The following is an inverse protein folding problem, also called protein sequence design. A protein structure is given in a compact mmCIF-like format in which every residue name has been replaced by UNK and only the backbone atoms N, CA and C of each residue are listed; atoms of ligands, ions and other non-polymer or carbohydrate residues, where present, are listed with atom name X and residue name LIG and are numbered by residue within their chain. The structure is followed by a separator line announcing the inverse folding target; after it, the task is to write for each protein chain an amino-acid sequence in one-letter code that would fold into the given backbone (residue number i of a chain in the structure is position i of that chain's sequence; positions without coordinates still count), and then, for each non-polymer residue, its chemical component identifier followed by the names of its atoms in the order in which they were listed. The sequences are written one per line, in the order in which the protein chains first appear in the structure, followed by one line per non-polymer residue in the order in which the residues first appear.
data_IF_125475634478
#
_entry.id   IF_125475634478
#
_cell.length_a   1.000
_cell.length_b   1.000
_cell.length_c   1.000
_cell.angle_alpha   90.00
_cell.angle_beta   90.00
_cell.angle_gamma   90.00
#
_symmetry.space_group_name_H-M   'P 1'
#
loop_
_entity.id
_entity.type
_entity.pdbx_description
1 polymer ?
#
# COMPACT_ATOMS: atom_id res chain seq x y z
N UNK A 1 -24.70 -11.07 -22.27
CA UNK A 1 -23.84 -10.88 -20.82
C UNK A 1 -22.97 -9.75 -20.88
N UNK A 2 -23.14 -8.46 -21.16
CA UNK A 2 -22.56 -7.53 -20.80
C UNK A 2 -23.08 -6.05 -20.00
N UNK A 3 -23.82 -5.67 -19.58
CA UNK A 3 -24.61 -4.90 -19.49
C UNK A 3 -24.87 -4.34 -18.01
N UNK A 4 -23.98 -4.92 -17.01
CA UNK A 4 -24.00 -4.56 -15.62
C UNK A 4 -22.84 -2.98 -15.32
N UNK A 5 -21.77 -2.77 -16.40
CA UNK A 5 -21.17 -1.49 -16.28
C UNK A 5 -21.35 -0.23 -16.67
N UNK A 6 -22.27 -0.50 -18.08
CA UNK A 6 -23.04 0.28 -18.38
C UNK A 6 -24.00 1.33 -17.84
N UNK A 7 -24.66 0.04 -16.83
CA UNK A 7 -25.72 1.17 -15.44
C UNK A 7 -25.58 1.87 -14.27
N UNK A 8 -24.31 1.47 -13.80
CA UNK A 8 -23.38 2.03 -13.16
C UNK A 8 -22.59 3.28 -13.73
N UNK A 9 -23.04 3.75 -14.89
CA UNK A 9 -22.35 4.95 -15.64
C UNK A 9 -23.49 5.98 -15.53
N UNK A 10 -24.89 5.59 -15.38
CA UNK A 10 -25.69 6.78 -15.24
C UNK A 10 -26.22 7.79 -13.96
N UNK A 11 -25.26 6.89 -13.12
CA UNK A 11 -25.61 7.83 -11.75
C UNK A 11 -24.79 8.08 -11.40
N UNK A 12 -24.48 9.74 -10.94
CA UNK A 12 -23.67 10.54 -10.21
C UNK A 12 -22.74 10.24 -9.13
N UNK A 13 -22.03 10.09 -9.15
CA UNK A 13 -20.88 8.73 -7.95
C UNK A 13 -20.90 10.26 -6.97
N UNK A 14 -21.31 9.51 -5.86
CA UNK A 14 -20.90 10.84 -4.46
C UNK A 14 -19.59 10.64 -4.54
N UNK A 15 -18.62 10.90 -4.47
CA UNK A 15 -17.19 10.76 -4.30
C UNK A 15 -16.93 11.09 -2.82
N UNK A 16 -16.29 10.69 -2.37
CA UNK A 16 -15.73 11.52 -0.75
C UNK A 16 -14.20 10.89 -0.58
N UNK A 17 -13.10 11.47 -0.13
CA UNK A 17 -11.87 11.21 0.14
C UNK A 17 -12.15 10.85 1.82
N UNK A 18 -11.03 9.69 1.94
CA UNK A 18 -11.54 9.50 3.59
C UNK A 18 -10.85 10.16 3.94
N UNK A 19 -9.74 11.00 3.48
CA UNK A 19 -9.45 12.22 5.03
C UNK A 19 -9.19 13.65 3.70
N UNK A 20 -9.18 14.21 4.63
CA UNK A 20 -8.54 15.94 3.90
C UNK A 20 -6.90 15.99 4.10
N UNK A 21 -6.36 16.73 2.81
CA UNK A 21 -4.71 16.77 3.17
C UNK A 21 -4.33 17.86 4.11
N UNK A 22 -5.28 18.85 4.62
CA UNK A 22 -4.70 19.36 5.82
C UNK A 22 -4.88 18.91 7.30
N UNK A 23 -5.13 17.95 7.37
CA UNK A 23 -4.78 16.50 8.64
C UNK A 23 -3.44 16.18 8.72
N UNK A 24 -2.56 16.31 10.11
CA UNK A 24 -1.67 15.83 10.13
C UNK A 24 -1.57 14.38 9.53
N UNK A 25 -0.02 13.92 9.31
CA UNK A 25 0.38 12.93 9.16
C UNK A 25 -0.41 11.90 9.53
N UNK A 26 0.05 12.14 11.29
CA UNK A 26 -0.26 10.61 11.92
C UNK A 26 -1.97 10.29 11.72
N UNK A 27 -2.66 11.56 11.55
CA UNK A 27 -4.04 11.74 11.88
C UNK A 27 -4.45 11.19 10.16
N UNK A 28 -3.87 11.04 9.06
CA UNK A 28 -4.22 10.73 7.95
C UNK A 28 -3.89 9.31 7.84
N UNK A 29 -3.16 8.91 8.64
CA UNK A 29 -2.77 7.03 8.49
C UNK A 29 -3.88 6.77 9.64
N UNK A 30 -4.07 7.67 10.27
CA UNK A 30 -4.99 6.70 11.76
C UNK A 30 -6.55 7.15 10.43
N UNK A 31 -7.21 7.43 9.82
CA UNK A 31 -8.21 7.59 8.94
C UNK A 31 -8.05 6.24 8.23
N UNK A 32 -6.36 6.04 7.41
CA UNK A 32 -6.95 4.97 6.03
C UNK A 32 -6.82 3.68 7.49
N UNK A 33 -6.11 3.49 8.27
CA UNK A 33 -6.10 2.23 8.92
C UNK A 33 -7.44 1.67 9.49
N UNK A 34 -8.00 2.96 10.21
CA UNK A 34 -9.66 2.89 10.30
C UNK A 34 -10.71 2.34 10.16
N UNK A 35 -10.96 3.99 8.31
CA UNK A 35 -12.31 3.88 7.52
C UNK A 35 -12.02 2.79 6.81
N UNK A 36 -10.70 2.28 6.12
CA UNK A 36 -10.43 1.49 5.12
C UNK A 36 -9.79 -0.08 5.74
N UNK A 37 -9.11 -0.07 6.46
CA UNK A 37 -9.07 -1.53 7.28
C UNK A 37 -9.28 -1.89 7.99
N UNK A 38 -10.21 -1.32 9.17
CA UNK A 38 -10.98 -1.49 10.15
C UNK A 38 -10.56 -2.15 11.34
N UNK A 39 -9.13 -1.31 11.08
CA UNK A 39 -7.90 -1.20 12.47
C UNK A 39 -8.80 -0.63 13.52
N UNK A 40 -8.28 -1.05 15.09
CA UNK A 40 -8.62 0.04 16.23
C UNK A 40 -7.83 1.26 16.04
N UNK A 41 -6.65 1.09 15.62
CA UNK A 41 -5.91 2.45 15.66
C UNK A 41 -4.63 2.28 14.68
N UNK A 42 -3.53 2.97 15.10
CA UNK A 42 -2.48 2.75 14.31
C UNK A 42 -1.12 2.86 16.15
N UNK A 43 0.18 2.23 15.51
CA UNK A 43 1.01 2.16 16.38
C UNK A 43 2.33 2.83 15.85
N UNK A 44 2.78 4.18 16.48
CA UNK A 44 3.56 4.54 15.32
C UNK A 44 5.14 4.75 16.18
N UNK A 45 5.97 3.54 15.72
CA UNK A 45 7.84 3.81 16.50
C UNK A 45 7.69 4.73 16.74
N UNK A 46 8.90 4.84 17.26
CA UNK A 46 10.24 6.38 17.74
C UNK A 46 10.41 6.70 16.54
N UNK A 47 11.17 6.04 15.58
CA UNK A 47 11.50 6.47 14.29
C UNK A 47 10.80 7.26 13.34
N UNK A 48 9.14 6.48 13.44
CA UNK A 48 8.33 6.73 12.50
C UNK A 48 7.71 8.17 12.77
N UNK A 49 7.73 8.69 14.50
CA UNK A 49 7.36 9.69 14.94
C UNK A 49 8.22 11.04 14.97
N UNK A 50 9.39 10.70 14.96
CA UNK A 50 10.27 11.77 14.68
C UNK A 50 10.32 11.70 12.93
N UNK A 51 10.58 11.02 12.37
CA UNK A 51 10.18 11.23 10.99
C UNK A 51 9.32 11.79 10.48
N UNK A 52 7.55 11.59 11.13
CA UNK A 52 6.70 12.41 10.80
C UNK A 52 6.74 14.06 11.04
N UNK A 53 7.63 14.33 12.55
CA UNK A 53 7.82 15.86 12.79
C UNK A 53 8.54 16.27 11.84
N UNK A 54 9.61 16.03 11.19
CA UNK A 54 10.56 16.03 10.39
C UNK A 54 9.84 16.66 8.92
N UNK A 55 9.06 15.70 8.31
CA UNK A 55 8.47 16.32 7.42
C UNK A 55 7.50 17.16 7.61
N UNK A 56 6.66 17.39 8.76
CA UNK A 56 5.59 18.23 9.02
C UNK A 56 6.27 19.72 8.98
N UNK A 57 7.43 19.42 9.23
CA UNK A 57 8.64 20.92 9.84
C UNK A 57 9.35 21.44 8.82
N UNK A 58 9.37 20.44 7.76
CA UNK A 58 9.97 20.61 6.30
C UNK A 58 8.73 21.38 5.44
N UNK A 59 7.43 21.07 5.82
CA UNK A 59 6.51 21.52 4.73
C UNK A 59 5.52 20.37 3.76
N UNK A 60 5.94 18.89 3.97
CA UNK A 60 5.61 17.52 3.42
C UNK A 60 4.29 17.41 3.90
N UNK A 61 4.08 18.01 5.25
CA UNK A 61 2.70 17.78 5.85
C UNK A 61 1.25 17.67 5.03
N UNK A 62 1.02 18.16 3.88
CA UNK A 62 0.01 18.61 3.10
C UNK A 62 0.10 17.48 2.03
N UNK A 63 1.19 16.58 1.90
CA UNK A 63 0.96 15.11 0.78
C UNK A 63 0.00 14.62 1.22
N UNK A 64 -0.12 13.10 0.17
CA UNK A 64 -1.01 12.14 0.23
C UNK A 64 -0.33 11.40 0.69
N UNK A 65 -0.98 10.16 0.97
CA UNK A 65 -0.69 8.82 1.75
C UNK A 65 -0.50 7.84 1.39
N UNK A 66 0.39 6.71 0.99
CA UNK A 66 0.82 5.42 0.08
C UNK A 66 0.86 4.85 1.48
N UNK A 67 0.08 3.77 2.03
CA UNK A 67 0.76 2.89 2.64
C UNK A 67 1.17 1.24 1.93
N UNK A 68 2.26 1.13 2.40
CA UNK A 68 3.12 0.51 2.16
C UNK A 68 2.88 -0.96 3.36
N UNK A 69 2.28 -2.30 2.92
CA UNK A 69 2.23 -3.13 3.41
C UNK A 69 1.87 -4.20 2.65
N UNK A 70 1.64 -5.85 3.43
CA UNK A 70 1.15 -6.63 2.80
C UNK A 70 0.10 -6.69 2.03
N UNK A 71 -0.32 -7.13 0.84
CA UNK A 71 -1.58 -7.57 0.20
C UNK A 71 -2.44 -8.45 0.38
N UNK A 72 -1.76 -9.74 0.93
CA UNK A 72 -2.52 -10.44 1.86
C UNK A 72 -3.83 -10.59 2.76
N UNK A 73 -3.63 -9.81 3.17
CA UNK A 73 -4.63 -9.22 4.56
C UNK A 73 -4.76 -7.72 4.84
N UNK A 74 -5.99 -7.51 4.99
CA UNK A 74 -6.52 -6.17 5.12
C UNK A 74 -5.48 -5.35 6.58
N UNK A 75 -4.89 -6.83 7.18
CA UNK A 75 -4.00 -6.31 8.69
C UNK A 75 -2.67 -6.01 8.46
N UNK A 76 -1.89 -6.15 8.74
CA UNK A 76 -0.09 -6.29 9.06
C UNK A 76 0.21 -7.74 9.01
N UNK A 77 -0.47 -8.49 9.61
CA UNK A 77 -0.31 -10.12 9.51
C UNK A 77 -0.75 -10.98 7.68
N UNK A 78 0.23 -11.13 7.43
CA UNK A 78 -0.52 -11.97 6.18
C UNK A 78 -1.42 -13.23 6.46
N UNK A 79 -1.33 -13.84 8.14
CA UNK A 79 -2.31 -14.86 8.34
C UNK A 79 -3.55 -14.70 8.20
N UNK A 80 -4.16 -13.32 8.77
CA UNK A 80 -5.22 -12.62 8.68
C UNK A 80 -6.16 -12.63 7.97
N UNK A 81 -6.94 -14.05 7.55
CA UNK A 81 -7.64 -14.08 6.38
C UNK A 81 -9.32 -13.56 6.44
N UNK A 82 -9.53 -13.07 5.56
CA UNK A 82 -11.12 -12.27 5.71
C UNK A 82 -11.04 -11.00 6.17
N UNK A 83 -12.19 -10.56 7.01
CA UNK A 83 -12.27 -9.12 7.98
C UNK A 83 -11.66 -9.38 9.33
N UNK A 84 -10.26 -8.84 9.22
CA UNK A 84 -10.07 -8.52 10.90
C UNK A 84 -10.85 -7.45 11.26
N UNK A 85 -10.61 -7.75 13.06
CA UNK A 85 -11.34 -6.47 13.28
C UNK A 85 -10.73 -6.43 15.20
N UNK A 86 -10.51 -5.23 15.66
CA UNK A 86 -9.68 -5.35 16.68
C UNK A 86 -7.86 -5.32 16.40
N UNK A 87 -7.42 -5.12 15.82
CA UNK A 87 -6.12 -5.26 15.09
C UNK A 87 -5.57 -3.72 15.26
N UNK A 88 -4.51 -3.42 15.90
CA UNK A 88 -3.63 -2.05 15.92
C UNK A 88 -2.50 -2.31 14.74
N UNK A 89 -2.29 -1.20 13.61
CA UNK A 89 -1.22 -1.05 12.61
C UNK A 89 -0.19 -0.90 13.29
N UNK A 90 0.88 -1.50 13.36
CA UNK A 90 2.05 -1.08 13.41
C UNK A 90 3.12 0.06 12.34
N UNK A 91 3.81 0.66 12.62
CA UNK A 91 4.25 2.10 11.72
C UNK A 91 5.63 1.96 12.15
N UNK A 92 6.50 1.24 11.45
CA UNK A 92 7.85 1.06 11.78
C UNK A 92 8.63 2.20 11.15
N UNK A 93 8.58 3.14 9.70
CA UNK A 93 8.90 3.84 9.62
C UNK A 93 8.45 4.83 8.40
N UNK A 94 8.14 6.01 8.39
CA UNK A 94 8.01 7.06 7.27
C UNK A 94 9.00 6.97 5.77
N UNK A 95 8.63 7.34 4.83
CA UNK A 95 9.62 7.44 4.07
C UNK A 95 8.78 8.39 3.02
N UNK A 96 9.52 9.43 2.59
CA UNK A 96 9.03 10.76 1.63
C UNK A 96 9.17 10.05 0.17
N UNK A 97 8.51 10.07 -0.82
CA UNK A 97 8.63 10.10 -1.85
C UNK A 97 8.37 11.81 -2.52
N UNK A 98 9.18 12.51 -2.46
CA UNK A 98 8.85 14.02 -3.11
C UNK A 98 8.81 14.40 -4.02
N UNK A 99 9.61 13.25 -5.43
CA UNK A 99 9.44 13.29 -6.78
C UNK A 99 8.21 13.10 -7.41
N UNK A 100 7.51 11.60 -6.10
CA UNK A 100 6.42 11.67 -6.85
C UNK A 100 5.14 12.06 -6.16
N UNK A 101 5.65 12.92 -4.89
CA UNK A 101 4.16 14.18 -4.32
C UNK A 101 3.45 13.29 -2.73
N UNK A 102 4.01 12.06 -2.55
CA UNK A 102 3.79 11.04 -1.36
C UNK A 102 4.30 10.71 -0.30
N UNK A 103 4.01 10.39 0.89
CA UNK A 103 4.85 9.45 2.02
C UNK A 103 4.10 8.30 1.82
N UNK A 104 4.80 7.51 2.17
CA UNK A 104 4.25 5.96 2.77
C UNK A 104 5.22 5.72 3.59
N UNK A 105 4.20 4.94 4.45
CA UNK A 105 4.37 4.48 6.17
C UNK A 105 5.08 2.74 5.91
N UNK A 106 5.92 2.50 6.27
CA UNK A 106 5.96 0.74 6.54
C UNK A 106 5.56 0.26 7.56
N UNK A 107 4.34 -0.46 7.15
CA UNK A 107 3.90 -1.40 8.06
C UNK A 107 4.46 -3.12 8.30
N UNK A 108 5.45 -2.89 7.71
CA UNK A 108 6.38 -3.92 8.12
C UNK A 108 7.45 -4.65 6.89
N UNK A 109 8.18 -5.35 7.00
CA UNK A 109 9.34 -6.08 6.11
C UNK A 109 8.69 -6.02 4.57
N UNK A 110 8.74 -5.56 3.55
CA UNK A 110 8.59 -5.07 2.53
C UNK A 110 9.61 -5.52 1.36
N UNK A 111 9.78 -6.47 0.87
CA UNK A 111 10.65 -7.07 -0.23
C UNK A 111 10.55 -5.78 -1.33
N UNK A 112 11.68 -5.20 -1.61
CA UNK A 112 11.66 -3.98 -2.50
C UNK A 112 12.73 -5.07 -3.66
N UNK A 113 13.43 -6.22 -3.27
CA UNK A 113 14.43 -6.80 -4.07
C UNK A 113 13.77 -8.36 -4.19
N UNK A 114 13.61 -9.10 -5.23
CA UNK A 114 12.59 -10.27 -5.48
C UNK A 114 13.76 -10.70 -5.36
N UNK A 115 13.83 -12.29 -4.73
CA UNK A 115 15.09 -13.25 -5.15
C UNK A 115 14.89 -14.13 -6.04
N UNK A 116 15.92 -14.95 -6.37
CA UNK A 116 15.36 -16.35 -7.66
C UNK A 116 14.87 -16.90 -6.87
N UNK A 117 14.06 -17.97 -7.25
CA UNK A 117 13.56 -19.15 -6.99
C UNK A 117 14.78 -20.50 -6.73
N UNK A 118 14.17 -21.28 -6.56
CA UNK A 118 15.00 -22.69 -6.19
C UNK A 118 15.33 -23.44 -7.72
N UNK A 119 14.60 -22.90 -8.80
CA UNK A 119 13.97 -23.40 -9.65
C UNK A 119 13.92 -22.02 -10.74
N UNK A 120 14.78 -21.40 -10.99
CA UNK A 120 14.07 -19.73 -11.99
C UNK A 120 14.07 -19.97 -13.00
N UNK A 121 12.65 -19.08 -13.16
CA UNK A 121 12.14 -19.31 -14.80
C UNK A 121 13.16 -19.57 -16.12
N UNK A 122 14.30 -18.93 -16.10
CA UNK A 122 14.90 -18.87 -17.28
C UNK A 122 15.69 -20.05 -17.81
N UNK A 123 15.54 -20.98 -17.43
CA UNK A 123 15.91 -22.50 -17.22
C UNK A 123 14.92 -23.14 -18.23
N UNK A 124 14.09 -22.91 -18.37
CA UNK A 124 13.17 -22.99 -19.27
C UNK A 124 12.76 -21.63 -21.05
N UNK A 125 13.36 -21.20 -20.64
CA UNK A 125 13.86 -20.03 -21.61
C UNK A 125 14.72 -20.13 -22.61
N UNK A 126 13.88 -20.38 -23.95
CA UNK A 126 14.73 -21.05 -25.25
C UNK A 126 14.46 -20.16 -26.32
N UNK A 127 14.89 -20.63 -27.43
CA UNK A 127 14.59 -20.54 -28.63
C UNK A 127 14.85 -22.08 -29.35
N UNK A 128 13.22 -22.41 -29.93
CA UNK A 128 13.10 -23.46 -30.68
C UNK A 128 13.68 -23.25 -32.18
N UNK A 129 13.85 -24.56 -32.60
CA UNK A 129 14.47 -24.74 -34.49
C UNK A 129 13.68 -23.73 -35.28
N UNK A 130 12.70 -23.17 -35.11
CA UNK A 130 11.91 -22.04 -36.17
C UNK A 130 12.34 -20.37 -35.09
N UNK A 131 12.73 -20.53 -34.60
CA UNK A 131 13.27 -19.18 -34.02
C UNK A 131 11.96 -19.22 -32.96
N UNK A 132 10.96 -19.05 -32.60
CA UNK A 132 10.24 -19.30 -31.23
C UNK A 132 10.82 -19.24 -29.91
N UNK A 133 10.68 -18.02 -29.16
CA UNK A 133 10.80 -18.14 -27.57
C UNK A 133 9.67 -19.37 -27.05
N UNK A 134 10.18 -20.22 -26.27
CA UNK A 134 9.76 -21.15 -24.98
C UNK A 134 10.34 -20.67 -23.86
N UNK A 135 9.09 -21.07 -23.07
CA UNK A 135 9.18 -20.81 -21.57
C UNK A 135 9.30 -19.52 -21.03
N UNK A 136 9.06 -18.55 -21.99
CA UNK A 136 8.60 -17.16 -21.59
C UNK A 136 7.49 -16.86 -20.39
N UNK A 137 6.20 -17.63 -20.98
CA UNK A 137 4.77 -17.87 -20.25
C UNK A 137 3.91 -19.04 -20.15
#
# INVERSE_FOLDING_TARGET
MRRSPLALTLLEPDFKFTYDLDLPIAEKINAIATKVYGADGIELSELAAKQIATYEAQGYGNLPICMAKTQYSFSHDPKLKGVPTGFTVPIRAVKLSAGAGFLYPLLGDMQTMPGLGTRPGFWEVGIDEKGQVVGLF
#
